data_IF_434491779553
#
_entry.id   IF_434491779553
#
_cell.length_a   1.000
_cell.length_b   1.000
_cell.length_c   1.000
_cell.angle_alpha   90.00
_cell.angle_beta   90.00
_cell.angle_gamma   90.00
#
_symmetry.space_group_name_H-M   'P 1'
#
loop_
_entity.id
_entity.type
_entity.pdbx_description
1 polymer ?
#
# COMPACT_ATOMS: atom_id res chain seq x y z
N UNK A 1 27.89 14.29 -10.53
CA UNK A 1 26.51 14.57 -9.83
C UNK A 1 25.38 14.13 -9.64
N UNK A 2 25.08 13.62 -8.45
CA UNK A 2 23.96 12.68 -8.33
C UNK A 2 23.31 12.74 -9.26
N UNK A 3 22.70 13.59 -9.61
CA UNK A 3 20.86 13.68 -10.12
C UNK A 3 21.68 12.63 -11.59
N UNK A 4 22.28 13.14 -12.44
CA UNK A 4 22.74 12.66 -13.81
C UNK A 4 22.68 10.75 -13.42
N UNK A 5 23.67 10.50 -12.23
CA UNK A 5 23.72 9.23 -11.81
C UNK A 5 22.30 8.19 -11.58
N UNK A 6 21.65 9.21 -11.18
CA UNK A 6 20.40 8.60 -11.06
C UNK A 6 19.78 8.59 -11.78
N UNK A 7 19.21 9.39 -12.90
CA UNK A 7 18.74 9.73 -13.90
C UNK A 7 19.25 8.54 -15.25
N UNK A 8 21.04 8.29 -15.16
CA UNK A 8 21.50 7.32 -15.89
C UNK A 8 20.72 6.09 -15.59
N UNK A 9 20.85 5.73 -14.09
CA UNK A 9 20.04 4.60 -13.80
C UNK A 9 19.03 4.58 -13.46
N UNK A 10 17.87 5.18 -13.75
CA UNK A 10 16.41 5.11 -13.72
C UNK A 10 15.80 5.59 -12.14
N UNK A 11 16.80 5.47 -11.19
CA UNK A 11 16.35 5.69 -10.09
C UNK A 11 16.25 7.10 -9.52
N UNK A 12 15.62 7.37 -7.98
CA UNK A 12 15.82 8.33 -7.17
C UNK A 12 17.26 8.71 -6.76
N UNK A 13 17.20 10.29 -6.92
CA UNK A 13 18.88 10.88 -5.95
C UNK A 13 18.78 10.04 -5.04
N UNK A 14 17.75 10.31 -3.81
CA UNK A 14 17.51 9.39 -2.42
C UNK A 14 17.99 8.31 -2.55
N UNK A 15 17.60 7.31 -3.74
CA UNK A 15 18.38 6.11 -3.74
C UNK A 15 19.97 5.80 -3.46
N UNK A 16 20.37 7.18 -3.63
CA UNK A 16 21.84 7.00 -4.06
C UNK A 16 22.23 7.58 -2.46
N UNK A 17 21.80 8.00 -1.79
CA UNK A 17 22.05 9.05 -0.65
C UNK A 17 22.09 7.90 0.62
N UNK A 18 23.54 7.76 1.37
CA UNK A 18 23.58 7.16 2.77
C UNK A 18 22.29 7.16 3.11
N UNK A 19 21.94 6.09 3.73
CA UNK A 19 20.67 6.26 4.92
C UNK A 19 21.55 6.84 6.50
N UNK A 20 21.86 7.98 6.73
CA UNK A 20 22.33 8.43 7.04
C UNK A 20 22.28 8.74 8.87
N UNK A 21 21.30 7.98 9.32
CA UNK A 21 20.93 7.58 10.56
C UNK A 21 20.12 6.08 10.51
N UNK A 22 20.69 5.34 11.02
CA UNK A 22 19.44 3.82 10.93
C UNK A 22 19.16 4.47 12.66
N UNK A 23 17.91 4.61 12.46
CA UNK A 23 16.87 5.02 13.25
C UNK A 23 16.79 4.22 14.51
N UNK A 24 16.15 4.12 15.56
CA UNK A 24 16.52 3.61 16.73
C UNK A 24 15.75 2.21 16.09
N UNK A 25 16.45 1.55 16.37
CA UNK A 25 15.77 -0.33 16.91
C UNK A 25 14.15 -0.53 16.75
N UNK A 26 13.99 0.33 17.38
CA UNK A 26 12.61 0.12 17.83
C UNK A 26 11.54 1.53 17.74
N UNK A 27 10.52 2.26 17.05
CA UNK A 27 10.00 2.84 17.12
C UNK A 27 8.63 2.72 17.54
N UNK A 28 8.49 3.77 18.95
CA UNK A 28 7.15 3.61 19.42
C UNK A 28 6.63 4.80 18.81
N UNK A 29 5.38 4.98 18.84
CA UNK A 29 4.56 6.26 18.31
C UNK A 29 2.99 6.13 19.40
N UNK A 30 2.93 6.97 19.91
CA UNK A 30 1.63 7.00 20.92
C UNK A 30 0.74 7.45 19.70
N UNK A 31 -0.21 6.90 19.77
CA UNK A 31 -1.96 7.25 19.00
C UNK A 31 -2.19 8.71 19.13
N UNK A 32 -1.80 9.47 19.97
CA UNK A 32 -2.22 11.25 20.25
C UNK A 32 -1.39 11.61 19.60
N UNK A 33 -0.20 11.06 19.07
CA UNK A 33 0.85 11.82 18.82
C UNK A 33 0.64 11.61 16.65
N UNK A 34 0.11 10.77 16.69
CA UNK A 34 -0.44 10.25 14.91
C UNK A 34 -1.18 11.58 14.32
N UNK A 35 -0.15 12.25 13.56
CA UNK A 35 -0.83 12.92 12.90
C UNK A 35 -2.08 12.45 12.19
N UNK A 36 -3.32 12.81 12.14
CA UNK A 36 -4.66 13.00 11.88
C UNK A 36 -5.31 13.99 10.91
N UNK A 37 -6.10 13.64 9.92
CA UNK A 37 -6.66 14.37 8.78
C UNK A 37 -8.09 13.43 8.15
N UNK A 38 -9.02 14.18 7.39
CA UNK A 38 -10.19 14.01 7.48
C UNK A 38 -9.97 13.63 5.92
N UNK A 39 -10.58 12.56 5.15
CA UNK A 39 -10.77 12.60 3.81
C UNK A 39 -12.03 12.07 3.16
N UNK A 40 -12.79 12.47 2.10
CA UNK A 40 -12.18 13.70 1.81
C UNK A 40 -12.61 14.95 2.90
N UNK A 41 -11.81 15.23 2.16
CA UNK A 41 -11.50 17.07 3.19
C UNK A 41 -13.40 17.63 3.77
N UNK A 42 -13.97 17.80 2.55
CA UNK A 42 -14.90 18.54 2.73
C UNK A 42 -16.44 17.18 2.96
N UNK A 43 -16.31 16.11 2.64
CA UNK A 43 -17.48 14.64 3.35
C UNK A 43 -16.63 14.16 4.46
N UNK A 44 -15.67 14.22 4.87
CA UNK A 44 -14.76 13.39 6.01
C UNK A 44 -15.89 12.01 6.05
N UNK A 45 -15.53 11.22 4.93
CA UNK A 45 -16.00 9.57 5.29
C UNK A 45 -14.77 9.01 5.91
N UNK A 46 -13.68 9.69 6.21
CA UNK A 46 -12.71 8.92 6.77
C UNK A 46 -11.56 9.71 7.68
N UNK A 47 -11.72 9.39 8.79
CA UNK A 47 -10.51 9.84 9.79
C UNK A 47 -9.57 9.15 9.82
N UNK A 48 -7.72 9.77 9.50
CA UNK A 48 -6.90 8.61 8.89
C UNK A 48 -5.95 8.99 10.17
N UNK A 49 -5.30 8.41 10.99
CA UNK A 49 -4.07 8.83 11.46
C UNK A 49 -2.91 7.76 11.65
N UNK A 50 -2.02 8.30 11.08
CA UNK A 50 -0.58 7.91 11.00
C UNK A 50 -0.22 7.72 11.93
N UNK A 51 0.21 6.05 12.21
CA UNK A 51 0.88 4.94 12.62
C UNK A 51 2.62 5.23 12.94
N UNK A 52 3.09 4.00 13.05
CA UNK A 52 4.75 4.66 13.74
C UNK A 52 5.20 3.75 12.28
N UNK A 53 5.82 4.94 11.93
CA UNK A 53 6.66 4.14 10.57
C UNK A 53 8.34 4.77 10.51
N UNK A 54 9.25 4.65 9.63
CA UNK A 54 10.47 4.36 9.35
C UNK A 54 10.66 5.34 8.45
N UNK A 55 12.37 6.13 8.35
CA UNK A 55 12.24 6.48 7.24
C UNK A 55 13.60 5.47 6.47
N UNK A 56 13.95 4.24 6.90
CA UNK A 56 14.27 3.53 6.17
C UNK A 56 13.06 2.33 4.93
N UNK A 57 12.01 2.50 5.21
CA UNK A 57 11.04 2.12 4.48
C UNK A 57 10.51 3.51 3.94
N UNK A 58 11.18 4.23 3.02
CA UNK A 58 9.88 5.36 2.71
C UNK A 58 9.10 5.12 1.92
N UNK A 59 8.70 4.02 1.37
CA UNK A 59 7.53 3.88 0.49
C UNK A 59 6.39 2.90 1.12
N UNK A 60 6.77 2.74 2.87
CA UNK A 60 5.79 1.59 2.95
C UNK A 60 5.33 2.88 4.19
N UNK A 61 4.10 2.64 4.87
CA UNK A 61 3.48 3.36 5.52
C UNK A 61 2.33 2.70 6.39
N UNK A 62 1.96 2.94 7.82
CA UNK A 62 0.98 1.76 8.24
C UNK A 62 0.01 3.31 8.19
N UNK A 63 -1.81 3.40 8.51
CA UNK A 63 -2.26 4.01 9.30
C UNK A 63 -3.34 3.30 9.42
N UNK A 64 -3.92 3.64 10.71
CA UNK A 64 -5.21 3.66 11.06
C UNK A 64 -6.44 4.31 10.53
N UNK A 65 -7.65 3.75 10.16
CA UNK A 65 -8.24 4.54 8.91
C UNK A 65 -9.87 4.23 10.05
N UNK A 66 -10.61 5.23 10.66
CA UNK A 66 -11.63 5.05 10.99
C UNK A 66 -12.58 6.00 9.58
N UNK A 67 -13.47 4.38 9.62
CA UNK A 67 -14.59 4.67 8.72
C UNK A 67 -15.83 5.49 9.74
N UNK A 68 -16.25 6.49 8.88
CA UNK A 68 -17.63 6.94 9.65
C UNK A 68 -18.57 7.07 8.56
N UNK A 69 -18.76 6.89 7.52
CA UNK A 69 -19.64 7.11 6.68
C UNK A 69 -20.57 5.50 6.16
N UNK A 70 -21.53 5.29 6.86
CA UNK A 70 -22.51 4.31 6.87
C UNK A 70 -22.96 3.84 5.16
N UNK A 71 -23.18 4.94 4.23
CA UNK A 71 -23.28 4.70 2.63
C UNK A 71 -22.29 5.13 1.71
N UNK A 72 -21.37 5.25 2.32
CA UNK A 72 -20.18 5.69 0.85
C UNK A 72 -20.10 4.43 -0.10
N UNK A 73 -20.37 5.43 -1.03
CA UNK A 73 -20.41 4.51 -2.79
C UNK A 73 -19.59 4.95 -3.44
N UNK A 74 -18.58 6.39 -3.41
CA UNK A 74 -17.96 7.03 -4.21
C UNK A 74 -16.63 6.23 -5.14
N UNK A 75 -16.11 5.86 -4.22
CA UNK A 75 -14.76 5.16 -5.01
C UNK A 75 -13.63 6.26 -4.74
N UNK A 76 -13.79 6.87 -4.03
CA UNK A 76 -12.74 8.15 -3.30
C UNK A 76 -11.70 7.94 -3.25
N UNK A 77 -11.22 6.47 -2.79
CA UNK A 77 -9.87 5.88 -2.25
C UNK A 77 -8.82 5.40 -3.23
N UNK A 78 -8.24 6.05 -3.85
CA UNK A 78 -7.12 5.30 -4.56
C UNK A 78 -5.94 5.25 -4.05
N UNK A 79 -5.06 4.13 -4.69
CA UNK A 79 -3.41 4.43 -3.70
C UNK A 79 -2.72 3.92 -5.23
N UNK A 80 -1.40 4.69 -5.72
CA UNK A 80 -0.11 4.22 -6.24
C UNK A 80 0.54 2.87 -5.83
N UNK A 81 0.37 2.43 -4.66
CA UNK A 81 0.98 1.44 -3.90
C UNK A 81 0.38 -0.39 -3.58
N UNK A 82 0.64 -0.75 -3.63
CA UNK A 82 0.11 -2.04 -2.80
C UNK A 82 -0.71 -1.96 -1.10
N UNK A 83 -1.87 -2.04 -0.86
CA UNK A 83 -2.59 -2.01 0.33
C UNK A 83 -3.00 -3.32 1.06
N UNK A 84 -2.57 -3.30 2.30
CA UNK A 84 -2.97 -4.61 2.78
C UNK A 84 -3.93 -4.02 4.28
N UNK A 85 -5.46 -4.34 4.35
CA UNK A 85 -6.34 -4.21 5.25
C UNK A 85 -6.97 -4.75 5.76
N UNK A 86 -6.73 -4.89 7.28
CA UNK A 86 -7.09 -5.20 8.47
C UNK A 86 -8.24 -4.92 9.01
N UNK A 87 -9.47 -5.21 9.07
CA UNK A 87 -10.58 -5.17 10.20
C UNK A 87 -10.05 -4.92 11.27
N UNK A 88 -9.59 -4.52 12.18
CA UNK A 88 -8.98 -3.89 13.60
C UNK A 88 -10.30 -3.73 14.45
N UNK A 89 -11.84 -3.63 13.97
CA UNK A 89 -13.06 -3.10 14.65
C UNK A 89 -13.98 -4.39 15.00
N UNK A 90 -14.68 -3.67 15.90
CA UNK A 90 -15.26 -4.90 15.97
C UNK A 90 -16.83 -4.94 15.30
N UNK A 91 -17.19 -4.09 14.32
CA UNK A 91 -18.22 -3.53 13.27
C UNK A 91 -18.11 -4.33 11.53
N UNK A 92 -18.49 -4.91 11.37
CA UNK A 92 -18.61 -5.23 9.79
C UNK A 92 -18.01 -4.16 8.75
N UNK A 93 -17.30 -3.79 7.89
CA UNK A 93 -17.01 -2.65 6.97
C UNK A 93 -17.20 -2.96 5.75
N UNK A 94 -18.40 -3.07 5.01
CA UNK A 94 -18.67 -2.75 3.27
C UNK A 94 -17.21 -2.24 2.40
N UNK A 95 -16.90 -2.90 1.71
CA UNK A 95 -15.91 -2.60 0.89
C UNK A 95 -16.54 -2.36 -0.14
N UNK A 96 -16.36 -1.42 -1.35
CA UNK A 96 -16.78 -1.19 -2.92
C UNK A 96 -15.53 -1.09 -3.63
N UNK A 97 -15.48 -1.94 -4.95
CA UNK A 97 -14.33 -1.31 -5.86
C UNK A 97 -14.64 -1.25 -7.16
N UNK A 98 -14.06 -0.67 -8.03
CA UNK A 98 -14.37 -0.85 -9.57
C UNK A 98 -12.64 -1.99 -10.27
N UNK A 99 -13.36 -2.90 -11.14
CA UNK A 99 -12.24 -3.84 -11.70
C UNK A 99 -12.97 -4.05 -13.43
N UNK A 100 -12.71 -3.83 -14.30
CA UNK A 100 -12.99 -4.21 -15.70
C UNK A 100 -14.22 -3.08 -15.69
N UNK A 101 -14.70 -2.22 -15.67
CA UNK A 101 -15.74 -1.43 -15.93
C UNK A 101 -17.37 -1.77 -14.93
N UNK A 102 -16.78 -2.58 -13.99
CA UNK A 102 -18.04 -3.08 -12.87
C UNK A 102 -17.88 -2.87 -11.76
N UNK A 103 -18.88 -2.82 -11.20
CA UNK A 103 -18.37 -2.69 -9.48
C UNK A 103 -18.93 -4.28 -8.59
N UNK A 104 -18.30 -4.32 -7.89
CA UNK A 104 -17.68 -5.45 -6.84
C UNK A 104 -18.03 -4.54 -5.38
N UNK A 105 -18.88 -5.28 -4.42
CA UNK A 105 -19.16 -5.35 -2.92
C UNK A 105 -18.50 -6.40 -1.98
N UNK A 106 -18.41 -6.20 -1.26
CA UNK A 106 -17.56 -7.56 -0.29
C UNK A 106 -18.12 -6.85 1.09
N UNK A 107 -18.19 -7.81 2.08
CA UNK A 107 -18.34 -7.25 3.62
C UNK A 107 -17.24 -8.03 4.45
N UNK A 108 -16.31 -7.27 5.44
CA UNK A 108 -15.32 -7.84 5.57
C UNK A 108 -15.59 -7.34 7.23
N UNK A 109 -15.71 -8.54 7.95
CA UNK A 109 -16.14 -8.62 9.08
C UNK A 109 -14.81 -8.56 10.54
N UNK A 110 -15.42 -8.34 11.72
CA UNK A 110 -14.18 -8.57 12.41
C UNK A 110 -13.00 -9.04 12.30
N UNK A 111 -11.47 -8.79 12.22
CA UNK A 111 -10.69 -9.97 11.90
C UNK A 111 -10.42 -10.32 10.67
N UNK A 112 -11.60 -10.10 9.15
CA UNK A 112 -11.06 -10.23 7.95
C UNK A 112 -10.22 -9.25 7.75
N UNK A 113 -9.42 -9.75 6.00
CA UNK A 113 -8.25 -9.09 6.08
C UNK A 113 -8.60 -8.91 4.61
N UNK A 114 -7.81 -7.72 3.20
CA UNK A 114 -8.11 -7.61 2.24
C UNK A 114 -6.90 -6.87 1.95
N UNK A 115 -6.39 -7.93 0.29
CA UNK A 115 -5.08 -6.88 -0.31
C UNK A 115 -6.13 -5.86 -1.51
N UNK A 116 -5.42 -5.29 -1.31
CA UNK A 116 -5.93 -4.04 -3.01
C UNK A 116 -4.41 -4.01 -3.87
N UNK A 117 -4.72 -4.10 -5.21
CA UNK A 117 -3.75 -3.89 -5.85
C UNK A 117 -3.61 -2.12 -6.41
N UNK A 118 -2.40 -2.02 -6.98
CA UNK A 118 -2.46 -0.54 -6.82
C UNK A 118 -2.97 0.08 -8.08
N UNK A 119 -3.52 1.31 -8.17
CA UNK A 119 -4.63 2.04 -8.76
C UNK A 119 -6.40 1.15 -8.98
N UNK A 120 -6.45 0.90 -8.01
CA UNK A 120 -7.88 -0.20 -7.45
C UNK A 120 -9.07 1.10 -6.49
N UNK A 121 -9.61 1.90 -7.81
CA UNK A 121 -10.74 2.77 -6.91
C UNK A 121 -11.23 1.89 -6.07
N UNK A 122 -11.87 2.36 -5.05
CA UNK A 122 -12.81 1.59 -3.67
C UNK A 122 -12.83 2.53 -2.67
N UNK A 123 -13.68 2.11 -2.19
CA UNK A 123 -14.13 2.85 -0.75
C UNK A 123 -14.67 1.92 0.15
N UNK A 124 -14.64 2.91 1.37
CA UNK A 124 -15.14 1.92 2.68
C UNK A 124 -16.63 2.37 3.03
N UNK A 125 -17.47 1.79 3.85
CA UNK A 125 -18.55 2.21 4.33
C UNK A 125 -18.77 1.46 5.62
N UNK A 126 -19.50 1.98 6.16
CA UNK A 126 -19.77 1.50 8.00
C UNK A 126 -19.67 2.25 8.86
N UNK A 127 -19.39 2.18 9.86
CA UNK A 127 -18.80 2.39 11.67
C UNK A 127 -17.84 1.47 12.13
N UNK A 128 -16.45 1.59 12.12
CA UNK A 128 -15.35 1.21 12.33
C UNK A 128 -13.75 1.41 12.16
N UNK A 129 -13.38 0.44 12.40
CA UNK A 129 -11.64 0.72 11.98
C UNK A 129 -11.01 -0.10 11.37
N UNK A 130 -10.05 0.18 10.93
CA UNK A 130 -9.31 -0.51 9.88
C UNK A 130 -7.73 -0.29 9.78
N UNK A 131 -7.20 -1.23 10.17
CA UNK A 131 -5.57 -1.00 9.96
C UNK A 131 -5.25 -1.01 8.44
N UNK A 132 -4.58 -0.14 7.80
CA UNK A 132 -4.11 0.20 6.66
C UNK A 132 -2.02 0.02 6.57
N UNK A 133 -1.71 -0.90 5.84
CA UNK A 133 -0.42 -0.88 5.37
C UNK A 133 -0.04 -0.91 3.80
N UNK A 134 0.04 0.37 3.43
CA UNK A 134 0.79 0.55 2.35
C UNK A 134 2.39 0.06 2.37
N UNK A 135 2.26 -0.59 1.02
CA UNK A 135 3.47 -1.16 0.85
C UNK A 135 4.16 -0.58 -0.62
N UNK A 136 5.25 0.51 -1.26
CA UNK A 136 5.07 1.13 -2.02
C UNK A 136 6.75 0.86 -2.28
N UNK A 137 7.11 0.44 -2.79
CA UNK A 137 9.03 0.58 -3.11
C UNK A 137 9.45 0.11 -5.02
N UNK A 138 10.32 0.99 -5.42
CA UNK A 138 11.23 0.72 -6.91
C UNK A 138 11.77 -0.98 -6.45
N UNK A 139 11.77 -1.61 -7.42
CA UNK A 139 12.53 -2.84 -7.21
C UNK A 139 14.16 -2.03 -7.05
N UNK A 140 14.15 -2.63 -6.03
CA UNK A 140 15.99 -2.31 -5.36
C UNK A 140 16.82 -2.28 -6.97
N UNK A 141 18.14 -1.80 -6.78
CA UNK A 141 18.84 -0.71 -7.90
C UNK A 141 19.44 -2.74 -8.40
N UNK A 142 19.61 -3.36 -7.30
CA UNK A 142 20.17 -4.31 -7.60
C UNK A 142 19.58 -5.62 -8.68
N UNK A 143 18.05 -5.29 -7.97
CA UNK A 143 16.77 -6.40 -9.09
C UNK A 143 16.80 -5.65 -10.57
N UNK A 144 17.19 -4.16 -10.43
CA UNK A 144 16.63 -3.96 -12.01
C UNK A 144 17.82 -4.06 -12.43
N UNK A 145 19.46 -3.83 -11.94
CA UNK A 145 20.55 -4.50 -12.68
C UNK A 145 20.55 -5.73 -13.03
N UNK A 146 20.01 -6.59 -12.39
CA UNK A 146 19.91 -7.94 -12.58
C UNK A 146 19.20 -8.27 -13.71
N UNK A 147 18.13 -7.51 -13.77
CA UNK A 147 16.57 -7.75 -14.78
C UNK A 147 17.14 -7.55 -16.38
N UNK A 148 18.36 -5.87 -16.18
CA UNK A 148 18.80 -5.34 -17.07
C UNK A 148 19.73 -6.05 -17.84
N UNK A 149 20.79 -6.79 -17.29
CA UNK A 149 21.57 -7.97 -17.59
C UNK A 149 20.72 -9.03 -18.45
N UNK A 150 20.07 -9.70 -17.57
CA UNK A 150 18.79 -10.68 -17.89
C UNK A 150 18.38 -11.07 -19.49
N UNK A 151 17.71 -9.11 -19.75
CA UNK A 151 17.29 -9.00 -20.67
C UNK A 151 15.60 -9.15 -20.29
N UNK A 152 14.81 -8.08 -21.25
CA UNK A 152 13.42 -7.84 -21.28
C UNK A 152 12.57 -9.38 -21.23
N UNK A 153 12.79 -10.21 -22.50
CA UNK A 153 12.29 -11.51 -22.88
C UNK A 153 12.46 -12.73 -21.32
N UNK A 154 13.92 -12.42 -20.84
CA UNK A 154 13.81 -13.26 -19.79
C UNK A 154 13.72 -13.05 -18.43
N UNK A 155 13.53 -11.59 -18.20
CA UNK A 155 13.10 -10.98 -17.08
C UNK A 155 11.33 -11.23 -17.25
N UNK A 156 10.55 -11.22 -17.80
CA UNK A 156 9.21 -11.73 -17.61
C UNK A 156 9.06 -13.46 -18.15
N UNK A 157 9.78 -13.84 -18.55
CA UNK A 157 10.02 -15.16 -17.87
C UNK A 157 10.07 -15.74 -16.61
N UNK A 158 10.85 -14.85 -15.76
CA UNK A 158 11.30 -14.99 -14.71
C UNK A 158 10.65 -14.86 -13.99
N UNK A 159 9.75 -13.68 -13.57
CA UNK A 159 8.64 -13.29 -13.59
C UNK A 159 7.39 -14.37 -13.08
N UNK A 160 6.83 -14.23 -14.61
CA UNK A 160 6.09 -15.65 -15.25
C UNK A 160 6.21 -17.05 -13.95
N UNK A 161 7.51 -17.08 -13.71
CA UNK A 161 7.55 -18.41 -13.33
C UNK A 161 7.96 -18.70 -11.77
N UNK A 162 8.20 -17.31 -11.36
CA UNK A 162 7.50 -16.92 -9.82
C UNK A 162 6.33 -16.69 -9.45
N UNK A 163 5.53 -16.27 -10.30
CA UNK A 163 4.09 -16.12 -9.92
C UNK A 163 3.31 -17.44 -10.35
N UNK A 164 3.87 -18.86 -11.05
CA UNK A 164 3.36 -19.90 -10.51
C UNK A 164 4.30 -20.72 -9.18
N UNK A 165 4.94 -20.00 -9.41
CA UNK A 165 5.43 -20.67 -7.76
C UNK A 165 4.81 -20.38 -6.68
N UNK A 166 4.10 -18.93 -6.63
CA UNK A 166 3.04 -18.53 -5.68
C UNK A 166 1.88 -18.45 -6.21
N UNK A 167 1.36 -18.90 -7.10
CA UNK A 167 0.05 -19.86 -6.57
C UNK A 167 -0.40 -20.54 -6.17
N UNK A 168 -1.55 -20.54 -5.06
CA UNK A 168 -1.67 -21.12 -4.35
C UNK A 168 -3.09 -21.89 -5.21
N UNK A 169 -3.75 -21.88 -6.18
CA UNK A 169 -4.13 -22.79 -7.27
C UNK A 169 -3.50 -23.45 -8.19
N UNK A 170 -2.15 -22.95 -8.32
CA UNK A 170 -1.32 -24.11 -9.42
C UNK A 170 -1.51 -25.64 -8.89
N UNK A 171 -2.46 -26.29 -9.89
CA UNK A 171 -2.72 -27.64 -10.38
C UNK A 171 -1.36 -28.01 -10.64
N UNK A 172 -0.64 -28.93 -10.30
CA UNK A 172 0.25 -30.12 -10.34
C UNK A 172 -0.48 -30.87 -11.68
#
# INVERSE_FOLDING_TARGET
DLENIAKSLTINVRDLLPNDKIEDKVIVKHHEEGKKWFYPESIKNYEFCELASTTALPFSKAFEIKVMNSENHNFDLESGVHQYVYNVGNTPIKISWKSDGKNYDEIINSDDSLYLKPFVKHSFAGNGKLLVLRIGGKISGDSQRELSIVGKKNASRAISETMQWFDPKGKN
#
